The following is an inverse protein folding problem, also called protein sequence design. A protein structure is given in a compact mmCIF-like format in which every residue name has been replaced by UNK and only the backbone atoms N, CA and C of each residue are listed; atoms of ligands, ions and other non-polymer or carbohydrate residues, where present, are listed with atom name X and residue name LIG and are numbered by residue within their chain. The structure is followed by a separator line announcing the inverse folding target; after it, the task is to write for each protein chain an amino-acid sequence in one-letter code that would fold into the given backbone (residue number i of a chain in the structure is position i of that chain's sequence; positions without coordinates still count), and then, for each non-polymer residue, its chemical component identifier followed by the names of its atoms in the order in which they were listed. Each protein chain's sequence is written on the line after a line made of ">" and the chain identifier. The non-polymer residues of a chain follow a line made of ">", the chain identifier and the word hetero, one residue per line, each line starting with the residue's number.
data_IF_807553493472
#
_entry.id   IF_807553493472
#
_cell.length_a   1.000
_cell.length_b   1.000
_cell.length_c   1.000
_cell.angle_alpha   90.00
_cell.angle_beta   90.00
_cell.angle_gamma   90.00
#
_symmetry.space_group_name_H-M   'P 1'
#
loop_
_entity.id
_entity.type
_entity.pdbx_description
1 polymer ?
#
# COMPACT_ATOMS: atom_id res chain seq x y z
N UNK A 1 54.50 22.16 18.70
CA UNK A 1 54.84 20.19 19.02
C UNK A 1 53.16 19.85 19.03
N UNK A 2 52.76 19.91 20.23
CA UNK A 2 51.49 19.05 20.93
C UNK A 2 50.14 19.02 20.15
N UNK A 3 50.32 20.28 19.01
CA UNK A 3 48.62 20.14 18.17
C UNK A 3 49.06 19.16 16.49
N UNK A 4 50.50 19.39 16.19
CA UNK A 4 50.21 17.95 15.18
C UNK A 4 50.52 16.75 15.59
N UNK A 5 50.70 16.08 16.66
CA UNK A 5 50.84 15.03 17.53
C UNK A 5 49.17 14.60 17.92
N UNK A 6 48.48 15.34 18.23
CA UNK A 6 47.14 15.21 18.22
C UNK A 6 46.47 15.15 16.81
N UNK A 7 46.77 15.78 15.61
CA UNK A 7 46.44 15.65 13.98
C UNK A 7 46.66 14.82 13.65
N UNK A 8 48.04 13.78 13.84
CA UNK A 8 48.81 12.97 13.42
C UNK A 8 47.72 11.43 14.03
N UNK A 9 47.29 11.67 15.61
CA UNK A 9 46.15 10.48 16.05
C UNK A 9 44.88 11.07 15.33
N UNK A 10 44.30 11.68 14.89
CA UNK A 10 43.13 12.09 14.28
C UNK A 10 42.85 11.69 13.13
N UNK A 11 44.22 11.73 12.18
CA UNK A 11 44.39 10.87 10.56
C UNK A 11 44.05 9.02 10.82
N UNK A 12 45.12 8.90 12.14
CA UNK A 12 45.55 7.74 12.20
C UNK A 12 43.93 6.85 12.72
N UNK A 13 42.84 7.29 13.22
CA UNK A 13 41.99 7.02 13.77
C UNK A 13 40.74 7.34 12.70
N UNK A 14 41.04 8.17 11.75
CA UNK A 14 40.20 8.48 11.08
C UNK A 14 40.24 7.43 9.79
N UNK A 15 41.70 7.08 9.93
CA UNK A 15 41.82 5.80 8.76
C UNK A 15 41.70 4.57 9.36
N UNK A 16 41.68 4.81 10.49
CA UNK A 16 41.11 2.81 11.16
C UNK A 16 39.50 2.68 11.24
N UNK A 17 38.86 4.22 11.55
CA UNK A 17 37.10 4.04 11.04
C UNK A 17 36.53 3.34 9.63
N UNK A 18 37.38 4.38 8.76
CA UNK A 18 37.48 3.76 7.22
C UNK A 18 37.42 2.29 6.72
N UNK A 19 38.77 1.84 7.22
CA UNK A 19 39.29 0.49 6.80
C UNK A 19 38.20 -0.32 7.80
N UNK A 20 37.82 -0.32 8.89
CA UNK A 20 36.80 -0.95 9.69
C UNK A 20 35.16 -0.86 9.26
N UNK A 21 35.09 -0.17 8.37
CA UNK A 21 33.46 0.49 8.04
C UNK A 21 33.64 -0.17 6.41
N UNK A 22 34.79 -0.21 5.92
CA UNK A 22 35.38 -0.94 4.47
C UNK A 22 34.94 -2.47 4.89
N UNK A 23 35.85 -2.78 6.12
CA UNK A 23 35.62 -4.35 6.19
C UNK A 23 34.37 -4.82 6.64
N UNK A 24 33.53 -3.73 7.46
CA UNK A 24 32.18 -4.84 8.01
C UNK A 24 31.07 -4.27 6.66
N UNK A 25 31.09 -3.50 5.76
CA UNK A 25 30.71 -3.26 4.55
C UNK A 25 30.88 -4.50 3.13
N UNK A 26 32.22 -4.77 3.43
CA UNK A 26 32.54 -5.99 2.60
C UNK A 26 31.89 -7.46 3.46
N UNK A 27 31.92 -7.41 4.56
CA UNK A 27 31.80 -8.54 4.98
C UNK A 27 30.25 -8.24 5.69
N UNK A 28 29.58 -7.76 5.68
CA UNK A 28 28.12 -7.61 6.46
C UNK A 28 27.23 -6.33 5.82
N UNK A 29 27.82 -6.01 5.21
CA UNK A 29 27.45 -4.76 4.20
C UNK A 29 26.86 -5.48 2.91
N UNK A 30 27.45 -6.59 2.44
CA UNK A 30 27.08 -6.93 1.21
C UNK A 30 25.47 -7.48 1.08
N UNK A 31 24.73 -6.58 0.34
CA UNK A 31 23.75 -6.65 -0.22
C UNK A 31 23.88 -8.15 -0.92
N UNK A 32 23.34 -9.46 -0.27
CA UNK A 32 23.91 -10.44 -0.74
C UNK A 32 24.13 -10.48 -2.09
N UNK A 33 25.63 -10.81 -2.32
CA UNK A 33 26.39 -11.27 -3.62
C UNK A 33 25.76 -12.66 -3.31
N UNK A 34 24.27 -13.17 -3.57
CA UNK A 34 23.94 -13.83 -3.97
C UNK A 34 24.24 -14.06 -5.93
N UNK A 35 24.80 -15.17 -5.72
CA UNK A 35 25.39 -15.53 -7.14
C UNK A 35 24.33 -15.03 -8.24
N UNK A 36 24.90 -14.11 -9.00
CA UNK A 36 23.64 -13.19 -10.06
C UNK A 36 23.53 -14.94 -10.96
N UNK A 37 21.99 -15.31 -10.66
CA UNK A 37 22.14 -16.58 -11.98
C UNK A 37 21.95 -16.01 -13.17
N UNK A 38 23.04 -16.66 -14.19
CA UNK A 38 23.23 -16.60 -15.41
C UNK A 38 21.85 -16.24 -16.31
N UNK A 39 21.76 -15.80 -17.27
CA UNK A 39 20.46 -15.68 -17.93
C UNK A 39 19.56 -17.00 -18.14
N UNK A 40 20.50 -17.71 -18.66
CA UNK A 40 20.54 -19.08 -18.81
C UNK A 40 20.34 -19.83 -17.88
N UNK A 41 20.74 -20.16 -16.88
CA UNK A 41 20.36 -20.93 -15.96
C UNK A 41 18.56 -19.90 -15.60
N UNK A 42 18.34 -18.34 -15.71
CA UNK A 42 17.29 -18.29 -14.92
C UNK A 42 15.89 -18.64 -16.46
N UNK A 43 16.41 -18.90 -17.51
CA UNK A 43 15.75 -19.50 -18.39
C UNK A 43 15.24 -21.01 -17.97
N UNK A 44 16.14 -21.84 -17.56
CA UNK A 44 15.83 -22.96 -17.33
C UNK A 44 14.70 -23.10 -15.91
N UNK A 45 14.50 -22.21 -15.05
CA UNK A 45 13.68 -22.34 -14.08
C UNK A 45 12.49 -21.34 -14.32
N UNK A 46 12.56 -20.34 -15.34
CA UNK A 46 11.50 -19.46 -15.79
C UNK A 46 10.37 -20.79 -16.57
N UNK A 47 9.33 -19.95 -16.07
CA UNK A 47 8.22 -20.93 -16.73
C UNK A 47 6.83 -19.84 -17.79
N UNK A 48 6.27 -19.73 -18.39
CA UNK A 48 4.61 -19.20 -18.77
C UNK A 48 4.34 -18.72 -17.79
N UNK A 49 3.06 -17.88 -17.95
CA UNK A 49 2.42 -17.97 -16.52
C UNK A 49 1.21 -18.45 -16.70
N UNK A 50 0.87 -19.36 -17.91
CA UNK A 50 0.09 -19.89 -18.45
C UNK A 50 0.27 -21.39 -17.21
N UNK A 51 1.22 -21.38 -17.13
CA UNK A 51 2.07 -22.52 -16.33
C UNK A 51 1.82 -22.69 -15.03
N UNK A 52 0.97 -21.44 -15.19
CA UNK A 52 0.50 -21.30 -12.91
C UNK A 52 -0.54 -22.45 -12.62
N UNK A 53 0.13 -22.92 -12.04
CA UNK A 53 -0.96 -23.74 -11.24
C UNK A 53 -1.54 -23.47 -9.82
N UNK A 54 -3.05 -23.44 -9.23
CA UNK A 54 -3.57 -22.71 -8.32
C UNK A 54 -4.39 -23.96 -7.72
N UNK A 55 -4.13 -24.39 -6.35
CA UNK A 55 -4.54 -25.78 -5.29
C UNK A 55 -6.12 -25.17 -5.25
N UNK A 56 -7.08 -26.03 -5.96
CA UNK A 56 -8.74 -26.01 -5.97
C UNK A 56 -9.06 -25.34 -3.92
N UNK A 57 -8.17 -25.51 -3.49
CA UNK A 57 -8.62 -25.22 -1.85
C UNK A 57 -7.96 -23.74 -1.67
N UNK A 58 -7.13 -22.97 -2.68
CA UNK A 58 -6.91 -21.71 -2.65
C UNK A 58 -7.79 -20.48 -2.57
N UNK A 59 -7.78 -19.93 -1.85
CA UNK A 59 -9.10 -18.80 -1.75
C UNK A 59 -8.31 -17.20 -1.92
N UNK A 60 -6.81 -17.00 -1.24
CA UNK A 60 -5.82 -16.23 -1.71
C UNK A 60 -5.28 -16.26 -2.77
N UNK A 61 -4.74 -15.49 -3.51
CA UNK A 61 -3.36 -15.69 -4.22
C UNK A 61 -2.88 -14.20 -4.24
N UNK A 62 -1.15 -13.97 -3.42
CA UNK A 62 -0.56 -13.20 -3.32
C UNK A 62 0.25 -12.65 -4.24
N UNK A 63 0.85 -11.81 -4.99
CA UNK A 63 1.86 -11.86 -6.01
C UNK A 63 2.95 -10.52 -4.90
N UNK A 64 3.64 -10.95 -4.79
CA UNK A 64 5.41 -10.03 -4.10
C UNK A 64 5.59 -9.38 -5.59
N UNK A 65 6.33 -8.61 -4.94
CA UNK A 65 6.62 -7.20 -5.72
C UNK A 65 7.93 -6.85 -5.16
N UNK A 66 9.35 -7.50 -6.20
CA UNK A 66 10.89 -7.08 -5.68
C UNK A 66 10.88 -5.54 -5.45
N UNK A 67 10.34 -4.83 -6.13
CA UNK A 67 10.36 -3.21 -6.22
C UNK A 67 9.37 -2.45 -6.75
N UNK A 68 9.23 -1.81 -6.04
CA UNK A 68 7.96 -0.54 -6.57
C UNK A 68 8.48 0.21 -8.13
N UNK A 69 7.10 0.62 -8.58
CA UNK A 69 7.52 1.36 -9.93
C UNK A 69 8.14 0.65 -11.01
N UNK A 70 8.94 -0.59 -11.09
CA UNK A 70 8.80 -1.29 -12.20
C UNK A 70 7.40 -1.73 -13.14
N UNK A 71 8.33 -1.14 -14.57
CA UNK A 71 6.89 -1.37 -15.76
C UNK A 71 6.38 -2.80 -15.87
N UNK A 72 7.57 -3.70 -15.96
CA UNK A 72 7.18 -4.92 -16.27
C UNK A 72 6.70 -5.70 -15.09
N UNK A 73 6.74 -5.19 -13.81
CA UNK A 73 5.96 -5.98 -12.46
C UNK A 73 4.28 -5.77 -13.01
N UNK A 74 4.29 -3.99 -13.10
CA UNK A 74 3.09 -3.63 -13.25
C UNK A 74 2.26 -4.27 -14.06
N UNK A 75 2.78 -4.47 -15.01
CA UNK A 75 2.43 -5.39 -16.39
C UNK A 75 1.90 -6.12 -16.26
N UNK A 76 2.72 -7.16 -15.42
CA UNK A 76 2.24 -8.39 -14.85
C UNK A 76 1.64 -8.96 -14.11
N UNK A 77 1.39 -7.78 -13.55
CA UNK A 77 0.15 -7.60 -12.47
C UNK A 77 -1.43 -7.81 -13.18
N UNK A 78 -1.56 -7.42 -14.31
CA UNK A 78 -2.89 -7.43 -15.29
C UNK A 78 -2.49 -8.73 -15.76
N UNK A 79 -1.68 -9.45 -16.44
CA UNK A 79 -1.44 -10.60 -17.63
C UNK A 79 -2.16 -11.51 -16.25
N UNK A 80 -1.18 -11.72 -15.23
CA UNK A 80 -1.76 -12.47 -14.20
C UNK A 80 -3.25 -12.37 -13.31
N UNK A 81 -3.85 -11.45 -13.46
CA UNK A 81 -4.93 -11.04 -12.95
C UNK A 81 -6.10 -11.67 -14.48
N UNK A 82 -5.69 -11.29 -15.30
CA UNK A 82 -6.38 -11.89 -16.30
C UNK A 82 -7.04 -13.66 -16.49
N UNK A 83 -5.71 -14.60 -16.49
CA UNK A 83 -5.37 -15.18 -16.40
C UNK A 83 -6.01 -16.02 -15.07
N UNK A 84 -6.46 -15.58 -14.04
CA UNK A 84 -6.17 -15.53 -12.71
C UNK A 84 -8.11 -15.57 -12.85
N UNK A 85 -8.71 -14.69 -13.64
CA UNK A 85 -10.36 -14.32 -13.65
C UNK A 85 -10.75 -15.68 -14.68
N UNK A 86 -10.19 -15.93 -15.70
CA UNK A 86 -10.34 -16.51 -16.88
C UNK A 86 -10.38 -17.83 -16.54
N UNK A 87 -9.52 -18.33 -16.13
CA UNK A 87 -8.98 -19.62 -15.44
C UNK A 87 -9.57 -20.45 -14.17
N UNK A 88 -10.07 -19.41 -13.33
CA UNK A 88 -9.80 -20.13 -11.96
C UNK A 88 -11.30 -19.17 -11.14
N UNK A 89 -11.53 -18.19 -12.39
CA UNK A 89 -12.74 -17.31 -11.79
C UNK A 89 -12.44 -16.30 -10.44
N UNK A 90 -11.20 -15.76 -10.40
CA UNK A 90 -10.91 -14.84 -9.55
C UNK A 90 -11.98 -13.72 -9.61
N UNK A 91 -12.50 -13.02 -8.48
CA UNK A 91 -13.19 -12.00 -8.88
C UNK A 91 -12.43 -10.85 -8.27
N UNK A 92 -11.68 -11.02 -7.38
CA UNK A 92 -11.18 -9.63 -6.27
C UNK A 92 -9.86 -9.15 -6.85
N UNK A 93 -9.88 -8.02 -6.78
CA UNK A 93 -8.39 -7.45 -7.14
C UNK A 93 -7.87 -6.85 -6.04
N UNK A 94 -6.62 -6.61 -4.68
CA UNK A 94 -6.82 -6.25 -3.83
C UNK A 94 -5.05 -5.69 -3.84
N UNK A 95 -4.77 -4.21 -4.03
CA UNK A 95 -3.54 -3.28 -3.43
C UNK A 95 -2.75 -2.84 -2.83
N UNK A 96 -2.08 -2.34 -2.77
CA UNK A 96 -1.06 -2.21 -1.30
C UNK A 96 -1.84 -0.31 -1.96
N UNK A 97 -3.25 0.14 -1.85
CA UNK A 97 -3.67 1.63 -1.77
C UNK A 97 -4.56 1.71 -1.16
N UNK A 98 -4.76 3.33 -0.97
CA UNK A 98 -6.26 3.71 0.33
C UNK A 98 -7.07 3.27 -0.07
N UNK A 99 -6.94 2.84 0.75
CA UNK A 99 -8.50 2.17 1.58
C UNK A 99 -10.18 2.59 0.91
N UNK A 100 -10.24 4.30 1.01
CA UNK A 100 -11.25 5.35 0.73
C UNK A 100 -11.10 5.36 -0.98
N UNK A 101 -9.78 5.90 -0.83
CA UNK A 101 -9.90 5.80 -2.71
C UNK A 101 -9.87 4.96 -3.51
N UNK A 102 -10.19 3.71 -3.08
CA UNK A 102 -9.83 2.44 -3.91
C UNK A 102 -11.48 1.91 -4.25
N UNK A 103 -12.55 2.69 -3.00
CA UNK A 103 -13.83 2.77 -3.30
C UNK A 103 -13.87 3.65 -4.46
N UNK A 104 -13.47 4.49 -4.84
CA UNK A 104 -14.08 5.49 -6.07
C UNK A 104 -13.35 4.85 -7.19
N UNK A 105 -12.12 4.08 -7.30
CA UNK A 105 -12.09 3.28 -8.25
C UNK A 105 -12.60 1.67 -8.75
N UNK A 106 -13.22 1.51 -7.36
CA UNK A 106 -14.15 0.24 -7.70
C UNK A 106 -15.45 0.60 -8.12
N UNK A 107 -15.95 2.08 -8.20
CA UNK A 107 -17.05 3.17 -8.34
C UNK A 107 -16.94 2.95 -9.85
N UNK A 108 -15.44 3.34 -10.28
CA UNK A 108 -15.46 3.76 -11.83
C UNK A 108 -15.51 2.28 -12.96
N UNK A 109 -14.73 1.17 -12.08
CA UNK A 109 -15.10 -0.23 -12.44
C UNK A 109 -16.52 -0.77 -12.99
N UNK A 110 -17.39 -0.06 -11.97
CA UNK A 110 -19.06 -0.32 -12.03
C UNK A 110 -19.35 0.56 -12.98
N UNK A 111 -18.92 1.44 -13.70
CA UNK A 111 -19.59 2.28 -14.46
C UNK A 111 -19.70 3.37 -14.29
N UNK A 112 -19.36 3.90 -13.11
CA UNK A 112 -19.00 5.37 -12.87
C UNK A 112 -18.62 6.29 -13.61
N UNK A 113 -18.93 7.37 -13.39
CA UNK A 113 -17.67 8.54 -14.75
C UNK A 113 -16.58 8.92 -14.27
N UNK A 114 -16.16 9.41 -15.42
CA UNK A 114 -14.28 9.93 -15.64
C UNK A 114 -13.89 8.97 -15.93
N UNK A 115 -12.87 9.36 -15.76
CA UNK A 115 -11.23 8.23 -16.89
C UNK A 115 -10.50 7.38 -16.23
N UNK A 116 -9.78 6.32 -17.06
CA UNK A 116 -8.82 5.44 -15.83
C UNK A 116 -7.62 6.53 -15.25
N UNK A 117 -7.06 7.15 -16.07
CA UNK A 117 -6.23 8.28 -15.40
C UNK A 117 -6.76 9.10 -13.72
N UNK A 118 -8.05 9.25 -13.86
CA UNK A 118 -8.50 10.33 -12.91
C UNK A 118 -8.62 8.98 -11.29
N UNK A 119 -9.48 8.22 -12.33
CA UNK A 119 -9.71 6.54 -11.29
C UNK A 119 -8.15 6.08 -10.63
N UNK A 120 -6.86 5.93 -11.02
CA UNK A 120 -5.87 5.73 -10.71
C UNK A 120 -5.28 7.01 -9.93
N UNK A 121 -5.68 7.91 -9.71
CA UNK A 121 -5.01 9.14 -8.98
C UNK A 121 -5.58 8.88 -7.33
N UNK A 122 -7.03 8.28 -7.42
CA UNK A 122 -7.51 7.97 -6.33
C UNK A 122 -7.02 6.79 -5.11
N UNK A 123 -5.96 5.51 -6.21
CA UNK A 123 -5.52 4.86 -5.64
C UNK A 123 -4.61 5.44 -4.35
N UNK A 124 -4.37 6.93 -4.76
CA UNK A 124 -3.50 7.08 -3.02
C UNK A 124 -1.77 7.23 -3.62
N UNK A 125 -1.42 6.12 -4.05
CA UNK A 125 0.16 6.56 -4.17
C UNK A 125 0.95 6.83 -5.55
N UNK A 126 2.04 7.31 -5.79
CA UNK A 126 2.74 7.80 -7.00
C UNK A 126 3.22 6.51 -7.94
N UNK A 127 3.68 5.49 -7.14
CA UNK A 127 3.97 4.28 -7.70
C UNK A 127 3.12 3.75 -9.12
N UNK A 128 1.74 4.16 -8.60
CA UNK A 128 0.96 3.58 -8.95
C UNK A 128 -0.20 4.45 -10.14
N UNK A 129 0.32 5.17 -10.36
CA UNK A 129 0.17 6.74 -11.68
C UNK A 129 1.08 6.23 -12.96
N UNK A 130 -0.09 5.27 -13.38
CA UNK A 130 1.36 4.41 -14.70
C UNK A 130 -0.05 4.15 -15.54
N UNK A 131 0.16 3.94 -17.14
CA UNK A 131 -0.23 3.47 -18.06
C UNK A 131 -0.91 2.11 -17.72
N UNK A 132 0.06 1.18 -16.98
CA UNK A 132 -0.38 0.13 -16.83
C UNK A 132 -1.65 -0.33 -16.01
N UNK A 133 -1.45 0.46 -14.75
CA UNK A 133 -2.93 0.16 -13.70
C UNK A 133 -3.78 0.74 -14.43
N UNK A 134 -3.86 2.26 -15.45
CA UNK A 134 -4.88 2.43 -15.80
C UNK A 134 -5.61 1.13 -16.92
N UNK A 135 -4.40 0.53 -17.85
CA UNK A 135 -5.40 -0.42 -18.25
C UNK A 135 -5.64 -1.93 -17.77
N UNK A 136 -5.24 -2.18 -16.14
CA UNK A 136 -5.99 -3.02 -15.77
C UNK A 136 -7.43 -2.36 -14.71
N UNK A 137 -7.14 -1.21 -14.74
CA UNK A 137 -8.62 -0.96 -14.27
C UNK A 137 -9.93 -0.52 -15.73
N UNK A 138 -9.24 -0.09 -16.88
CA UNK A 138 -10.04 -0.55 -17.86
C UNK A 138 -10.39 -1.55 -18.36
N UNK A 139 -9.59 -2.91 -18.30
CA UNK A 139 -9.90 -4.32 -18.22
C UNK A 139 -10.78 -4.16 -17.62
N UNK A 140 -11.04 -4.12 -15.92
CA UNK A 140 -12.00 -4.56 -15.17
C UNK A 140 -13.33 -4.02 -15.76
N UNK A 141 -13.46 -2.77 -16.04
CA UNK A 141 -14.59 -2.11 -16.57
C UNK A 141 -14.97 -2.67 -17.58
N UNK A 142 -14.26 -2.96 -18.42
CA UNK A 142 -14.81 -3.30 -19.74
C UNK A 142 -15.40 -5.18 -19.11
N UNK A 143 -15.00 -5.54 -18.40
CA UNK A 143 -15.24 -7.25 -17.95
C UNK A 143 -16.42 -6.87 -17.31
N UNK A 144 -16.45 -5.79 -16.17
CA UNK A 144 -17.99 -5.43 -15.50
C UNK A 144 -19.23 -5.21 -16.02
N UNK A 145 -19.04 -4.61 -17.69
CA UNK A 145 -20.07 -4.03 -18.40
C UNK A 145 -20.63 -4.92 -19.05
N UNK A 146 -19.96 -6.42 -19.33
CA UNK A 146 -20.44 -7.23 -19.74
C UNK A 146 -20.71 -8.79 -18.56
N UNK A 147 -20.82 -8.61 -17.54
CA UNK A 147 -20.49 -9.47 -16.43
C UNK A 147 -21.82 -9.99 -16.24
N UNK A 148 -22.44 -10.92 -15.70
CA UNK A 148 -23.64 -11.27 -15.21
C UNK A 148 -23.82 -10.76 -13.69
N UNK A 149 -24.93 -10.91 -12.68
CA UNK A 149 -25.38 -10.27 -11.87
C UNK A 149 -24.43 -11.39 -10.60
N UNK A 150 -23.40 -10.45 -10.04
CA UNK A 150 -22.44 -11.08 -8.75
C UNK A 150 -21.34 -11.80 -9.92
N UNK A 151 -21.17 -11.78 -10.72
CA UNK A 151 -19.95 -12.08 -11.73
C UNK A 151 -19.13 -11.01 -11.77
N UNK A 152 -19.38 -9.47 -11.45
CA UNK A 152 -18.23 -8.69 -11.70
C UNK A 152 -16.75 -8.80 -10.91
N UNK A 153 -15.86 -7.80 -11.37
CA UNK A 153 -14.83 -8.09 -10.75
C UNK A 153 -14.85 -6.62 -9.79
N UNK A 154 -14.01 -7.10 -8.49
CA UNK A 154 -13.86 -5.49 -7.39
C UNK A 154 -13.14 -5.34 -7.51
N UNK A 155 -12.35 -4.18 -7.12
CA UNK A 155 -11.02 -3.42 -6.74
C UNK A 155 -11.11 -2.82 -5.45
N UNK A 156 -10.07 -3.68 -4.71
CA UNK A 156 -9.75 -3.18 -3.33
C UNK A 156 -8.30 -2.69 -2.85
N UNK A 157 -8.56 -1.33 -2.12
CA UNK A 157 -7.33 -1.28 -1.44
C UNK A 157 -6.90 -1.27 0.57
N UNK A 158 -5.87 -1.59 0.69
CA UNK A 158 -6.16 -2.00 1.88
C UNK A 158 -4.88 -1.67 2.77
N UNK A 159 -4.44 0.11 2.17
CA UNK A 159 -3.47 0.45 3.21
C UNK A 159 -4.47 1.42 3.77
N UNK A 160 -4.24 1.57 5.19
CA UNK A 160 -5.08 2.79 6.04
C UNK A 160 -3.72 3.96 6.60
N UNK A 161 -2.82 4.12 5.68
CA UNK A 161 -1.84 4.92 6.28
C UNK A 161 -2.26 6.94 6.11
N UNK A 162 -3.14 7.05 5.38
CA UNK A 162 -3.89 8.17 4.58
C UNK A 162 -5.48 7.95 5.35
N UNK A 163 -6.01 9.01 5.77
CA UNK A 163 -7.27 9.62 5.97
C UNK A 163 -7.84 10.13 5.10
N UNK A 164 -7.51 11.02 4.29
CA UNK A 164 -8.87 11.72 3.16
C UNK A 164 -9.70 11.02 2.79
N UNK A 165 -9.55 10.59 1.77
CA UNK A 165 -10.84 9.51 1.03
C UNK A 165 -11.33 8.56 2.10
N UNK A 166 -11.45 8.36 3.28
CA UNK A 166 -12.07 7.65 4.19
C UNK A 166 -12.63 8.25 4.83
N UNK A 167 -12.41 9.97 5.25
CA UNK A 167 -12.80 10.91 6.41
C UNK A 167 -13.92 11.29 4.90
N UNK A 168 -13.89 11.47 3.77
CA UNK A 168 -14.88 12.42 2.95
C UNK A 168 -15.84 11.27 2.75
N UNK A 169 -15.64 9.86 2.48
CA UNK A 169 -16.51 8.83 2.23
C UNK A 169 -17.70 8.87 3.63
N UNK A 170 -16.52 8.62 5.14
CA UNK A 170 -17.60 8.57 5.96
C UNK A 170 -18.57 10.29 6.45
N UNK A 171 -18.43 11.10 5.47
CA UNK A 171 -19.05 12.67 5.75
C UNK A 171 -19.61 12.08 5.20
N UNK A 172 -20.01 12.16 3.89
CA UNK A 172 -20.85 11.33 3.16
C UNK A 172 -21.63 10.49 3.31
N UNK A 173 -21.55 9.30 4.08
CA UNK A 173 -22.39 8.63 4.77
C UNK A 173 -23.06 9.19 5.99
N UNK A 174 -22.54 9.80 6.69
CA UNK A 174 -23.01 10.38 7.77
C UNK A 174 -24.10 11.44 7.06
N UNK A 175 -24.10 12.41 6.22
CA UNK A 175 -25.06 13.26 5.77
C UNK A 175 -26.65 12.47 5.58
N UNK A 176 -26.43 11.41 5.12
CA UNK A 176 -27.74 10.28 4.78
C UNK A 176 -28.66 10.36 6.46
N UNK A 177 -27.96 10.37 7.45
CA UNK A 177 -28.34 10.04 9.22
C UNK A 177 -28.54 11.35 9.47
N UNK A 178 -28.11 12.05 8.94
CA UNK A 178 -28.15 13.83 9.54
C UNK A 178 -27.11 13.90 10.83
N UNK A 179 -26.42 13.35 10.89
CA UNK A 179 -25.19 13.19 11.74
C UNK A 179 -24.72 14.17 11.28
N UNK A 180 -23.82 15.45 12.46
CA UNK A 180 -22.91 16.33 12.42
C UNK A 180 -21.69 15.60 12.70
N UNK A 181 -20.90 16.22 11.11
CA UNK A 181 -19.55 16.15 11.40
C UNK A 181 -18.45 17.74 11.01
N UNK A 182 -19.25 18.26 11.53
CA UNK A 182 -18.37 19.72 12.35
C UNK A 182 -17.06 18.84 12.91
N UNK A 183 -16.92 18.09 13.93
CA UNK A 183 -15.78 17.89 14.32
C UNK A 183 -14.51 16.99 13.38
N UNK A 184 -14.83 16.70 11.88
CA UNK A 184 -14.10 16.10 10.63
C UNK A 184 -13.27 17.57 10.42
N UNK A 185 -13.56 18.84 10.53
CA UNK A 185 -12.71 20.09 10.17
C UNK A 185 -11.82 20.22 10.94
N UNK A 186 -11.80 19.37 12.42
CA UNK A 186 -10.80 19.81 13.45
C UNK A 186 -9.94 18.69 13.16
N UNK A 187 -8.87 18.63 14.20
CA UNK A 187 -7.30 17.36 13.97
C UNK A 187 -8.37 15.96 14.61
N UNK A 188 -8.48 14.86 13.86
CA UNK A 188 -9.69 13.81 14.17
C UNK A 188 -8.95 13.39 15.54
N UNK A 189 -10.02 12.78 16.25
CA UNK A 189 -9.01 12.30 17.34
C UNK A 189 -10.21 10.63 17.90
N UNK A 190 -9.89 9.68 18.63
CA UNK A 190 -10.46 8.90 18.46
C UNK A 190 -11.64 9.07 19.71
N UNK A 191 -11.91 9.85 20.40
CA UNK A 191 -13.07 9.83 21.02
C UNK A 191 -13.98 9.96 20.02
N UNK A 192 -14.24 11.20 19.56
CA UNK A 192 -15.48 11.37 18.16
C UNK A 192 -15.05 10.96 17.41
N UNK A 193 -14.45 9.66 16.76
CA UNK A 193 -14.40 8.40 15.98
C UNK A 193 -15.12 7.72 17.36
N UNK A 194 -15.06 6.96 17.58
CA UNK A 194 -15.95 6.25 18.80
C UNK A 194 -17.25 6.89 18.89
N UNK A 195 -17.24 8.38 19.84
CA UNK A 195 -18.81 8.49 19.91
C UNK A 195 -19.36 8.13 18.50
N UNK A 196 -18.92 8.46 17.15
CA UNK A 196 -19.68 8.49 15.85
C UNK A 196 -20.23 7.62 15.26
N UNK A 197 -18.71 6.46 15.74
CA UNK A 197 -19.39 5.02 15.08
C UNK A 197 -20.96 4.86 16.27
N UNK A 198 -20.67 4.63 17.76
CA UNK A 198 -21.94 4.22 18.11
C UNK A 198 -22.78 5.30 17.79
N UNK A 199 -22.78 6.32 17.21
CA UNK A 199 -23.93 6.89 16.99
C UNK A 199 -24.61 5.83 15.45
N UNK A 200 -23.49 5.73 14.59
CA UNK A 200 -23.82 4.69 13.79
C UNK A 200 -24.88 3.69 13.19
N UNK A 201 -24.25 3.27 14.58
CA UNK A 201 -24.97 1.92 14.75
C UNK A 201 -25.91 1.56 15.39
N UNK A 202 -26.32 3.18 16.38
CA UNK A 202 -27.94 3.42 16.52
C UNK A 202 -28.51 3.66 15.21
N UNK A 203 -28.15 4.07 14.50
CA UNK A 203 -29.02 4.60 13.10
C UNK A 203 -28.86 3.44 12.22
N UNK A 204 -28.40 1.81 12.26
CA UNK A 204 -28.33 1.04 11.25
C UNK A 204 -27.63 1.26 10.02
N UNK A 205 -26.89 1.95 10.62
CA UNK A 205 -25.88 2.70 8.85
C UNK A 205 -25.41 1.37 8.44
N UNK A 206 -25.17 1.38 6.96
CA UNK A 206 -24.02 0.52 6.36
C UNK A 206 -22.58 0.36 7.10
N UNK A 207 -22.80 -1.15 7.05
CA UNK A 207 -21.22 -1.97 7.27
C UNK A 207 -20.48 -1.18 7.12
N UNK A 208 -20.27 -0.77 5.53
CA UNK A 208 -19.37 0.45 5.08
C UNK A 208 -18.76 1.51 5.78
N UNK A 209 -19.93 2.27 6.68
CA UNK A 209 -19.54 3.17 7.41
C UNK A 209 -18.49 3.23 8.96
N UNK A 210 -19.00 2.07 9.20
CA UNK A 210 -18.72 1.36 10.51
C UNK A 210 -16.91 0.95 9.99
N UNK A 211 -16.66 0.69 8.91
CA UNK A 211 -15.35 0.12 8.34
C UNK A 211 -14.45 1.55 8.32
N UNK A 212 -15.27 2.21 7.76
CA UNK A 212 -14.97 4.14 7.28
C UNK A 212 -14.66 4.47 8.73
N UNK A 213 -14.96 4.12 9.95
CA UNK A 213 -14.60 4.54 11.41
C UNK A 213 -13.46 3.72 12.19
N UNK A 214 -13.65 2.47 11.45
CA UNK A 214 -12.10 1.38 11.69
C UNK A 214 -10.85 1.68 11.18
N UNK A 215 -10.79 1.94 9.93
CA UNK A 215 -9.71 2.36 9.30
C UNK A 215 -9.17 4.01 9.65
N UNK A 216 -9.91 4.61 9.69
CA UNK A 216 -9.55 6.18 10.49
C UNK A 216 -9.15 6.08 12.09
N UNK A 217 -9.84 4.98 12.79
CA UNK A 217 -8.94 4.84 14.30
C UNK A 217 -7.78 4.04 14.60
N UNK A 218 -7.43 3.04 13.24
CA UNK A 218 -6.40 2.35 12.70
C UNK A 218 -5.15 3.47 12.59
N UNK A 219 -5.74 4.20 11.47
CA UNK A 219 -4.69 5.40 11.05
C UNK A 219 -4.40 6.47 12.09
N UNK A 220 -5.00 6.99 12.95
CA UNK A 220 -4.48 7.18 14.19
C UNK A 220 -3.46 6.62 15.24
N UNK A 221 -3.61 5.05 14.87
CA UNK A 221 -2.62 4.57 16.10
C UNK A 221 -1.51 4.01 15.48
N UNK A 222 -1.66 4.14 13.72
CA UNK A 222 -0.26 4.42 13.26
C UNK A 222 0.41 5.25 13.36
N UNK A 223 -0.28 6.95 12.98
CA UNK A 223 0.60 8.48 13.16
C UNK A 223 0.70 8.01 14.56
N UNK A 224 0.27 8.00 15.71
CA UNK A 224 0.83 7.91 17.07
C UNK A 224 2.14 7.46 17.03
N UNK A 225 2.26 6.06 16.71
CA UNK A 225 3.25 4.90 16.65
C UNK A 225 4.39 5.89 15.98
N UNK A 226 4.15 6.29 14.97
CA UNK A 226 5.39 7.36 13.87
C UNK A 226 5.96 8.11 14.51
N UNK A 227 4.67 8.64 15.40
CA UNK A 227 5.27 10.25 16.21
C UNK A 227 6.03 9.71 17.08
N UNK A 228 5.92 8.53 18.25
CA UNK A 228 6.29 8.37 19.43
C UNK A 228 7.93 8.05 18.77
N UNK A 229 8.23 7.45 17.47
CA UNK A 229 9.29 6.36 17.00
C UNK A 229 10.45 7.68 16.17
N UNK A 230 8.98 8.60 16.12
CA UNK A 230 10.30 10.19 15.48
C UNK A 230 10.42 11.18 16.96
N UNK A 231 9.69 11.24 17.80
CA UNK A 231 10.54 11.92 19.32
C UNK A 231 11.51 11.19 19.66
N UNK A 232 11.67 9.56 19.61
CA UNK A 232 12.59 8.54 20.65
C UNK A 232 14.39 8.99 19.40
N UNK A 233 13.43 8.97 18.65
CA UNK A 233 15.00 9.69 17.48
C UNK A 233 15.50 10.90 17.71
N UNK A 234 14.46 11.75 17.95
CA UNK A 234 14.72 13.04 18.33
C UNK A 234 15.85 13.37 19.74
N UNK A 235 15.45 12.39 20.50
CA UNK A 235 15.86 12.20 22.06
C UNK A 235 17.47 12.04 21.76
N UNK A 236 17.98 13.07 22.77
CA UNK A 236 19.97 12.78 23.18
C UNK A 236 20.05 11.41 23.66
N UNK A 237 21.29 10.60 22.95
CA UNK A 237 21.22 9.42 23.26
C UNK A 237 21.57 8.81 24.85
N UNK A 238 21.80 9.53 25.51
CA UNK A 238 21.76 9.72 27.35
C UNK A 238 20.77 9.46 27.67
N UNK A 239 19.42 9.91 26.87
CA UNK A 239 18.06 9.83 27.65
C UNK A 239 17.14 8.67 26.77
N UNK A 240 17.45 7.84 26.22
CA UNK A 240 17.53 6.66 25.41
C UNK A 240 17.22 4.98 26.15
N UNK A 241 18.17 5.27 27.23
CA UNK A 241 18.48 4.02 28.31
C UNK A 241 17.09 3.77 29.27
#
# INVERSE_FOLDING_TARGET
>A
MKLKKYLRYLFVCAGIIVLASGFVFMHFGGFGTGKLLDVSEMQYYAKPIESIFIPDNARIIALGEATHGNKKFQKLKLDVFKLLVEKYGVKGFVLEGDFGGCEEVNAYIHGGTGTAEEAVKKIGFQIYKTEEMMHLLEYMKAYNKNANEGEDLRFYGMDMQRQTYSLEALKQECSKYGIDTTFAEEPLDAEHLLKLKGSLEMYNADSKCLQYTDVLLQNLDIMSASEAKGALKRMPIWLKT
#
